data_IF_414738678822
#
_entry.id   IF_414738678822
#
_cell.length_a   1.000
_cell.length_b   1.000
_cell.length_c   1.000
_cell.angle_alpha   90.00
_cell.angle_beta   90.00
_cell.angle_gamma   90.00
#
_symmetry.space_group_name_H-M   'P 1'
#
loop_
_entity.id
_entity.type
_entity.pdbx_description
1 polymer ?
#
# COMPACT_ATOMS: atom_id res chain seq x y z
N UNK A 1 12.93 -5.06 8.15
CA UNK A 1 11.75 -3.87 9.08
C UNK A 1 11.36 -3.22 8.29
N UNK A 2 10.12 -3.13 9.31
CA UNK A 2 9.45 -1.75 8.79
C UNK A 2 9.75 -0.42 8.51
N UNK A 3 9.26 0.31 7.82
CA UNK A 3 9.89 1.77 7.45
C UNK A 3 9.32 2.53 8.74
N UNK A 4 9.68 3.19 9.35
CA UNK A 4 8.66 4.01 10.38
C UNK A 4 7.37 4.87 10.00
N UNK A 5 6.43 4.87 10.33
CA UNK A 5 5.02 5.95 10.15
C UNK A 5 5.51 7.27 9.92
N UNK A 6 6.18 8.15 10.19
CA UNK A 6 6.39 9.62 9.86
C UNK A 6 7.23 9.29 8.05
N UNK A 7 8.01 8.35 8.25
CA UNK A 7 8.59 8.17 6.78
C UNK A 7 7.91 7.88 5.83
N UNK A 8 6.64 6.81 5.99
CA UNK A 8 5.56 6.22 5.20
C UNK A 8 4.79 7.45 4.89
N UNK A 9 4.23 8.23 6.22
CA UNK A 9 3.53 9.55 5.60
C UNK A 9 4.37 10.32 4.31
N UNK A 10 5.17 11.09 4.69
CA UNK A 10 5.89 11.40 4.23
C UNK A 10 6.28 10.51 2.16
N UNK A 11 6.08 9.46 2.15
CA UNK A 11 6.38 9.09 1.16
C UNK A 11 4.74 9.12 0.64
N UNK A 12 4.02 9.22 0.93
CA UNK A 12 2.43 9.07 -0.03
C UNK A 12 2.73 10.90 -0.08
N UNK A 13 2.72 11.80 0.96
CA UNK A 13 3.06 13.35 0.51
C UNK A 13 3.86 13.49 -0.95
N UNK A 14 4.72 12.59 -0.89
CA UNK A 14 5.22 12.75 -2.49
C UNK A 14 5.19 12.40 -3.39
N UNK A 15 3.71 11.54 -3.59
CA UNK A 15 3.09 11.17 -4.40
C UNK A 15 1.83 11.40 -3.95
N UNK A 16 1.36 12.70 -3.64
CA UNK A 16 0.03 12.86 -2.84
C UNK A 16 -1.34 12.76 -4.16
N UNK A 17 -0.25 13.03 -5.49
CA UNK A 17 -1.31 12.96 -6.92
C UNK A 17 -2.01 11.68 -7.12
N UNK A 18 -1.41 10.37 -6.31
CA UNK A 18 -2.12 9.44 -6.15
C UNK A 18 -2.86 8.87 -5.53
N UNK A 19 -2.80 9.32 -4.20
CA UNK A 19 -3.43 9.61 -3.18
C UNK A 19 -5.10 10.88 -3.14
N UNK A 20 -4.74 11.60 -4.18
CA UNK A 20 -6.18 12.84 -4.30
C UNK A 20 -7.42 11.94 -4.56
N UNK A 21 -7.55 10.70 -5.26
CA UNK A 21 -8.38 9.95 -5.61
C UNK A 21 -9.34 9.18 -4.59
N UNK A 22 -8.70 8.81 -3.38
CA UNK A 22 -8.69 7.83 -2.63
C UNK A 22 -10.14 8.90 -2.04
N UNK A 23 -11.02 7.81 -1.67
CA UNK A 23 -12.19 7.92 -0.52
C UNK A 23 -11.76 8.20 0.67
N UNK A 24 -11.96 9.13 1.43
CA UNK A 24 -11.23 9.08 3.44
C UNK A 24 -12.06 8.11 3.66
N UNK A 25 -11.23 7.11 4.71
CA UNK A 25 -11.17 5.85 5.00
C UNK A 25 -10.05 4.96 4.27
N UNK A 26 -10.44 5.29 3.07
CA UNK A 26 -9.14 4.25 2.13
C UNK A 26 -7.62 3.65 3.21
N UNK A 27 -8.01 2.67 2.94
CA UNK A 27 -6.43 2.09 3.85
C UNK A 27 -5.74 0.84 2.95
N UNK A 28 -4.04 1.09 2.81
CA UNK A 28 -3.28 0.16 2.26
C UNK A 28 -1.89 0.12 3.13
N UNK A 29 -2.22 -1.01 3.62
CA UNK A 29 -1.11 -1.73 4.95
C UNK A 29 0.08 -2.46 3.82
N UNK A 30 1.26 -2.41 4.70
CA UNK A 30 2.40 -3.09 4.39
C UNK A 30 3.05 -3.87 5.71
N UNK A 31 3.50 -4.99 5.55
CA UNK A 31 3.71 -5.58 6.44
C UNK A 31 4.71 -6.91 6.06
N UNK A 32 5.65 -7.31 6.96
CA UNK A 32 6.95 -8.39 6.64
C UNK A 32 6.60 -9.48 6.99
N UNK A 33 6.59 -10.14 5.34
CA UNK A 33 6.40 -11.49 4.92
C UNK A 33 6.56 -12.35 6.25
N UNK A 34 7.91 -12.84 6.16
CA UNK A 34 8.57 -13.92 7.36
C UNK A 34 8.14 -13.69 8.67
N UNK A 35 7.96 -12.56 9.05
CA UNK A 35 7.40 -12.69 10.76
C UNK A 35 6.40 -11.31 10.58
N UNK A 36 5.11 -11.22 10.41
CA UNK A 36 3.77 -10.26 10.40
C UNK A 36 3.43 -9.97 11.77
N UNK A 37 3.78 -9.39 12.50
CA UNK A 37 3.20 -9.22 13.75
C UNK A 37 2.63 -7.93 13.77
N UNK A 38 3.05 -6.57 13.20
CA UNK A 38 2.37 -5.61 12.90
C UNK A 38 2.50 -5.12 11.17
N UNK A 39 1.83 -4.12 11.07
CA UNK A 39 1.74 -3.51 9.87
C UNK A 39 1.80 -2.41 10.10
N UNK A 40 2.09 -1.39 8.63
CA UNK A 40 2.54 -0.19 8.58
C UNK A 40 1.39 0.17 7.87
N UNK A 41 -0.11 1.50 8.52
CA UNK A 41 -0.90 1.13 7.48
C UNK A 41 -0.83 2.88 6.86
N UNK A 42 -1.08 3.23 5.77
CA UNK A 42 -1.51 4.51 5.05
C UNK A 42 -3.01 4.55 5.08
N UNK A 43 -3.80 5.85 5.51
CA UNK A 43 -4.91 5.84 5.81
C UNK A 43 -5.09 7.10 5.10
N UNK A 44 -6.11 7.27 3.97
CA UNK A 44 -6.78 8.71 3.41
C UNK A 44 -7.39 8.92 4.55
N UNK A 45 -7.70 10.57 4.20
CA UNK A 45 -8.60 11.50 4.83
C UNK A 45 -8.76 12.36 3.74
N UNK A 46 -9.75 13.69 4.30
CA UNK A 46 -10.26 14.94 3.37
C UNK A 46 -9.11 15.20 2.72
N UNK A 47 -8.09 15.51 3.50
CA UNK A 47 -7.07 16.74 2.91
C UNK A 47 -5.30 15.91 3.04
N UNK A 48 -5.35 14.43 3.50
CA UNK A 48 -4.21 14.16 3.78
C UNK A 48 -4.38 12.55 3.59
N UNK A 49 -2.90 12.13 3.78
CA UNK A 49 -2.50 10.59 4.10
C UNK A 49 -2.27 10.51 5.52
N UNK A 50 -2.62 10.09 6.15
CA UNK A 50 -2.39 9.72 7.88
C UNK A 50 -0.96 8.12 7.51
N UNK A 51 -0.14 8.15 8.64
CA UNK A 51 0.14 7.24 8.53
C UNK A 51 0.77 6.34 10.37
N UNK A 52 -0.07 5.13 10.43
CA UNK A 52 0.41 4.29 11.62
C UNK A 52 0.62 2.72 11.97
N UNK A 53 1.32 2.61 12.91
CA UNK A 53 1.08 1.07 13.26
C UNK A 53 0.14 0.52 13.74
N UNK A 54 -0.29 -0.74 12.93
CA UNK A 54 -1.08 -1.34 13.85
C UNK A 54 -0.98 -3.22 13.75
N UNK A 55 -1.73 -3.73 14.72
CA UNK A 55 -1.27 -5.23 14.77
C UNK A 55 -1.63 -5.93 13.84
N UNK A 56 -1.06 -6.78 13.37
CA UNK A 56 -1.26 -7.92 12.01
C UNK A 56 -1.77 -9.04 13.17
N UNK A 57 -3.59 -9.55 12.72
CA UNK A 57 -4.24 -10.32 13.02
C UNK A 57 -4.25 -11.05 12.12
N UNK A 58 -3.91 -11.17 10.87
CA UNK A 58 -3.96 -12.23 9.74
C UNK A 58 -4.99 -10.89 8.87
N UNK A 59 -5.23 -11.98 7.48
CA UNK A 59 -5.26 -11.14 6.43
C UNK A 59 -7.08 -10.94 6.71
N UNK A 60 -7.89 -11.97 7.28
CA UNK A 60 -9.59 -11.30 7.10
C UNK A 60 -9.77 -10.50 8.46
N UNK A 61 -8.90 -9.95 8.94
CA UNK A 61 -8.84 -8.92 10.22
C UNK A 61 -7.98 -7.76 10.05
N UNK A 62 -7.28 -7.45 9.21
CA UNK A 62 -6.33 -6.78 8.83
C UNK A 62 -6.75 -5.20 8.69
N UNK A 63 -8.15 -5.13 8.30
CA UNK A 63 -8.82 -3.48 8.07
C UNK A 63 -8.29 -2.61 7.11
N UNK A 64 -7.50 -3.29 6.12
CA UNK A 64 -7.40 -2.37 5.15
C UNK A 64 -7.72 -3.12 3.66
N UNK A 65 -7.78 -2.74 2.45
CA UNK A 65 -8.51 -2.51 1.20
C UNK A 65 -7.57 -3.12 0.54
N UNK A 66 -5.88 -2.49 0.81
CA UNK A 66 -5.21 -3.27 -0.10
C UNK A 66 -4.01 -3.68 0.82
N UNK A 67 -3.05 -4.79 0.93
CA UNK A 67 -1.82 -5.65 1.82
C UNK A 67 -0.96 -5.76 0.60
N UNK A 68 0.22 -4.53 1.21
CA UNK A 68 1.19 -4.95 0.81
C UNK A 68 2.50 -6.15 1.46
N UNK A 69 2.65 -7.15 1.08
CA UNK A 69 3.79 -8.44 2.20
C UNK A 69 4.80 -8.23 1.35
N UNK A 70 6.09 -7.93 1.93
CA UNK A 70 7.07 -7.80 1.44
C UNK A 70 8.02 -8.72 2.31
N UNK A 71 9.19 -9.40 1.72
CA UNK A 71 10.10 -10.23 2.08
C UNK A 71 11.25 -9.24 2.85
N UNK A 72 12.21 -10.01 3.01
CA UNK A 72 13.12 -8.49 3.51
C UNK A 72 13.87 -8.25 3.34
N UNK A 73 14.46 -8.71 2.45
CA UNK A 73 15.06 -7.87 1.32
C UNK A 73 14.50 -6.62 0.25
N UNK A 74 13.67 -6.82 0.03
CA UNK A 74 12.40 -6.40 -0.71
C UNK A 74 12.05 -5.06 0.36
N UNK A 75 12.20 -4.95 1.79
CA UNK A 75 11.96 -4.05 3.24
C UNK A 75 12.68 -3.20 3.12
N UNK A 76 13.80 -3.99 3.00
CA UNK A 76 15.28 -3.09 3.00
C UNK A 76 15.55 -2.00 2.04
N UNK A 77 15.02 -2.41 0.96
CA UNK A 77 14.48 -0.97 -0.46
C UNK A 77 13.90 -0.53 -0.18
N UNK A 78 12.62 -0.56 0.29
CA UNK A 78 11.71 -0.11 0.80
C UNK A 78 11.82 0.76 1.67
N UNK A 79 12.22 0.49 2.65
CA UNK A 79 12.85 1.96 3.92
C UNK A 79 13.34 2.86 2.78
N UNK A 80 14.39 2.57 2.16
CA UNK A 80 15.39 3.60 1.88
C UNK A 80 14.52 3.99 0.33
N UNK A 81 13.87 3.68 -0.51
CA UNK A 81 12.98 4.30 -1.18
C UNK A 81 11.93 5.17 -0.24
N UNK A 82 11.81 5.69 0.60
CA UNK A 82 10.82 5.81 1.54
C UNK A 82 10.73 7.82 1.59
N UNK A 83 12.34 8.27 0.85
CA UNK A 83 12.71 9.74 0.57
C UNK A 83 12.88 9.35 -1.06
N UNK A 84 12.40 8.64 -1.75
CA UNK A 84 12.80 8.52 -2.81
C UNK A 84 11.93 7.65 -4.16
N UNK A 85 12.10 6.64 -4.57
CA UNK A 85 10.97 6.48 -5.94
C UNK A 85 10.04 5.04 -5.39
N UNK A 86 9.66 5.48 -4.24
CA UNK A 86 8.55 4.13 -3.90
C UNK A 86 8.21 3.27 -4.32
N UNK A 87 7.15 3.81 -5.12
CA UNK A 87 6.72 3.52 -6.12
C UNK A 87 7.00 2.65 -7.38
N UNK A 88 7.99 2.81 -7.74
CA UNK A 88 9.07 1.76 -8.47
C UNK A 88 9.44 0.58 -8.13
N UNK A 89 9.63 1.18 -6.75
CA UNK A 89 10.26 -0.15 -5.99
C UNK A 89 9.22 -0.99 -5.60
N UNK A 90 8.75 -0.78 -5.10
CA UNK A 90 7.21 -1.50 -4.98
C UNK A 90 6.54 -2.22 -6.23
N UNK A 91 6.57 -1.59 -7.24
CA UNK A 91 6.46 -2.15 -8.36
C UNK A 91 7.13 -3.04 -8.73
N UNK A 92 8.59 -2.72 -8.70
CA UNK A 92 9.65 -3.87 -9.57
C UNK A 92 9.72 -4.98 -7.96
N UNK A 93 9.25 -4.65 -6.91
CA UNK A 93 9.30 -6.13 -6.00
C UNK A 93 8.13 -6.62 -6.05
N UNK A 94 6.55 -6.45 -6.95
CA UNK A 94 5.32 -6.62 -6.78
C UNK A 94 6.13 -7.49 -8.50
N UNK A 95 6.53 -6.98 -9.47
CA UNK A 95 6.74 -7.82 -10.68
C UNK A 95 7.84 -9.25 -10.38
N UNK A 96 8.69 -9.17 -9.44
CA UNK A 96 9.65 -9.99 -8.94
C UNK A 96 8.91 -11.39 -7.75
N UNK A 97 7.89 -10.69 -7.34
CA UNK A 97 7.46 -11.47 -6.33
C UNK A 97 7.73 -11.48 -4.67
N UNK A 98 8.94 -10.38 -4.92
CA UNK A 98 9.15 -9.96 -3.53
C UNK A 98 8.57 -9.47 -2.70
N UNK A 99 7.47 -8.71 -3.52
CA UNK A 99 6.15 -7.97 -2.76
C UNK A 99 5.14 -8.60 -3.79
N UNK A 100 4.02 -9.11 -1.91
CA UNK A 100 2.97 -9.91 -3.13
C UNK A 100 1.96 -8.83 -2.75
N UNK A 101 1.19 -8.20 -3.31
CA UNK A 101 -0.07 -7.28 -3.24
C UNK A 101 -1.77 -8.20 -2.86
N UNK A 102 -2.15 -8.43 -1.82
CA UNK A 102 -3.14 -8.94 -1.80
C UNK A 102 -4.76 -7.54 -1.82
N UNK A 103 -5.53 -7.93 -2.41
CA UNK A 103 -6.98 -6.52 -2.56
C UNK A 103 -7.45 -7.69 -1.95
N UNK A 104 -7.54 -7.17 -0.48
CA UNK A 104 -9.12 -7.73 0.41
C UNK A 104 -9.92 -7.01 0.14
N UNK A 105 -10.44 -6.00 -0.75
CA UNK A 105 -11.65 -6.13 -1.02
C UNK A 105 -12.11 -6.45 -2.90
N UNK A 106 -13.45 -6.37 -3.10
CA UNK A 106 -13.25 -6.67 -4.46
C UNK A 106 -13.26 -5.46 -5.27
N UNK A 107 -12.86 -5.79 -6.55
CA UNK A 107 -12.09 -4.75 -8.10
C UNK A 107 -13.35 -3.61 -7.49
N UNK A 108 -14.42 -4.12 -7.80
CA UNK A 108 -15.66 -2.78 -8.31
C UNK A 108 -15.55 -1.91 -7.22
N UNK A 109 -15.02 -2.33 -5.67
CA UNK A 109 -15.55 -1.34 -4.57
C UNK A 109 -13.74 -0.48 -4.31
N UNK A 110 -13.04 -0.96 -5.22
CA UNK A 110 -11.58 -0.33 -5.30
C UNK A 110 -11.74 1.08 -5.99
N UNK A 111 -12.44 0.31 -7.47
CA UNK A 111 -12.29 1.25 -8.01
C UNK A 111 -13.63 2.39 -7.70
N UNK A 112 -14.28 2.02 -7.14
CA UNK A 112 -15.61 2.66 -6.68
C UNK A 112 -15.04 3.78 -5.08
N UNK A 113 -13.46 3.40 -4.53
CA UNK A 113 -12.85 4.38 -3.59
C UNK A 113 -11.67 4.51 -4.13
N UNK A 114 -11.94 4.37 -5.53
CA UNK A 114 -10.66 6.06 -6.26
C UNK A 114 -8.85 5.07 -6.37
N UNK A 115 -9.61 3.49 -5.98
CA UNK A 115 -7.42 2.96 -6.20
C UNK A 115 -7.15 2.85 -7.58
N UNK A 116 -7.84 3.02 -8.40
CA UNK A 116 -7.17 2.99 -9.77
C UNK A 116 -6.13 3.91 -10.64
N UNK A 117 -5.59 4.65 -9.78
CA UNK A 117 -4.14 5.27 -9.81
C UNK A 117 -3.37 5.00 -8.93
N UNK A 118 -3.37 4.52 -7.67
CA UNK A 118 -2.82 3.60 -7.29
C UNK A 118 -1.85 2.35 -7.68
N UNK A 119 -3.24 1.63 -8.15
CA UNK A 119 -3.25 0.03 -8.47
C UNK A 119 -2.58 0.39 -10.05
N UNK A 120 -2.16 1.11 -10.77
CA UNK A 120 -1.98 1.79 -11.83
C UNK A 120 -0.69 1.91 -11.88
N UNK A 121 -0.29 2.88 -10.42
CA UNK A 121 1.47 3.13 -9.72
C UNK A 121 2.57 1.82 -9.66
N UNK A 122 1.62 0.95 -9.07
CA UNK A 122 1.52 -0.45 -8.50
C UNK A 122 1.85 -1.57 -9.30
N UNK A 123 1.35 -1.12 -10.60
CA UNK A 123 1.84 -2.20 -12.12
C UNK A 123 0.43 -2.47 -11.87
N UNK A 124 -0.63 -3.01 -12.10
CA UNK A 124 -1.70 -3.72 -12.16
C UNK A 124 -2.73 -3.09 -13.08
N UNK A 125 -2.43 -3.27 -14.12
CA UNK A 125 -3.51 -2.83 -15.56
C UNK A 125 -5.04 -3.33 -15.36
N UNK A 126 -5.80 -2.47 -15.30
CA UNK A 126 -7.14 -3.27 -15.16
C UNK A 126 -7.93 -3.31 -16.33
N UNK A 127 -7.55 -3.95 -17.04
CA UNK A 127 -7.89 -4.38 -18.21
C UNK A 127 -10.07 -5.15 -18.01
N UNK A 128 -11.22 -4.00 -18.47
CA UNK A 128 -12.41 -5.02 -18.50
C UNK A 128 -13.09 -4.01 -17.50
N UNK A 129 -14.82 -3.97 -17.74
CA UNK A 129 -15.34 -3.25 -16.72
C UNK A 129 -15.84 -4.64 -15.64
N UNK A 130 -15.89 -4.26 -14.30
CA UNK A 130 -16.43 -5.27 -13.59
C UNK A 130 -18.45 -4.97 -14.15
N UNK A 131 -18.93 -6.15 -14.76
CA UNK A 131 -20.07 -6.01 -15.19
C UNK A 131 -21.05 -7.11 -14.34
#
# INVERSE_FOLDING_TARGET
>A
MLPGPQAWRLAAENRADLFQALDPGARIGLVARGSPEKMLVWESSDHAVEAKDMPFKGYGAAEVDILLAADNDALEKIVVATEGPLFEVLRAGIRSGSVVCYMLRRRCDLETKGYDEILEALGFVFMGACR
#
